data_IF_148363762719
#
_entry.id   IF_148363762719
#
_cell.length_a   1.000
_cell.length_b   1.000
_cell.length_c   1.000
_cell.angle_alpha   90.00
_cell.angle_beta   90.00
_cell.angle_gamma   90.00
#
_symmetry.space_group_name_H-M   'P 1'
#
loop_
_entity.id
_entity.type
_entity.pdbx_description
1 polymer ?
#
# COMPACT_ATOMS: atom_id res chain seq x y z
N UNK A 1 78.93 48.28 27.65
CA UNK A 1 78.33 49.66 28.10
C UNK A 1 78.11 50.75 27.20
N UNK A 2 77.31 50.96 26.33
CA UNK A 2 77.28 51.92 25.54
C UNK A 2 76.60 53.35 25.98
N UNK A 3 77.09 54.65 25.98
CA UNK A 3 76.31 55.73 25.91
C UNK A 3 76.57 56.24 24.67
N UNK A 4 75.53 56.64 23.78
CA UNK A 4 75.84 57.35 22.74
C UNK A 4 75.56 58.39 23.63
N UNK A 5 76.44 59.36 23.41
CA UNK A 5 76.23 60.56 23.09
C UNK A 5 76.82 61.42 21.80
N UNK A 6 75.39 62.71 21.54
CA UNK A 6 75.56 63.16 20.75
C UNK A 6 74.82 63.12 19.24
N UNK A 7 73.03 63.37 19.41
CA UNK A 7 72.33 63.41 18.41
C UNK A 7 71.49 64.93 18.42
N UNK A 8 72.30 65.58 17.21
CA UNK A 8 71.32 66.71 17.09
C UNK A 8 70.03 66.51 17.00
N UNK A 9 69.68 68.17 17.63
CA UNK A 9 68.75 68.65 17.87
C UNK A 9 67.05 68.23 17.37
N UNK A 10 66.33 66.93 17.51
CA UNK A 10 65.17 66.93 16.93
C UNK A 10 64.59 65.40 16.90
N UNK A 11 65.25 64.73 16.79
CA UNK A 11 65.02 63.46 16.26
C UNK A 11 64.45 62.22 17.84
N UNK A 12 63.28 61.66 17.82
CA UNK A 12 62.80 61.30 19.08
C UNK A 12 63.62 59.63 19.40
N UNK A 13 64.59 60.52 20.53
CA UNK A 13 65.32 59.17 20.92
C UNK A 13 64.59 57.67 21.99
N UNK A 14 63.42 58.45 22.53
CA UNK A 14 62.59 57.56 23.05
C UNK A 14 62.21 56.03 22.14
N UNK A 15 62.06 55.94 20.51
CA UNK A 15 61.59 55.18 20.26
C UNK A 15 62.83 54.05 19.57
N UNK A 16 63.59 54.46 20.09
CA UNK A 16 64.99 53.85 19.94
C UNK A 16 65.38 52.37 21.14
N UNK A 17 64.35 53.33 22.89
CA UNK A 17 64.01 51.69 23.56
C UNK A 17 63.21 50.99 23.50
N UNK A 18 62.06 51.05 21.91
CA UNK A 18 61.36 50.15 22.00
C UNK A 18 62.03 48.62 20.85
N UNK A 19 63.29 49.35 20.12
CA UNK A 19 63.77 48.28 19.21
C UNK A 19 64.65 47.62 19.74
N UNK A 20 65.76 47.96 21.04
CA UNK A 20 66.78 47.96 21.44
C UNK A 20 66.46 47.30 22.87
N UNK A 21 66.44 45.74 23.22
CA UNK A 21 65.93 45.46 24.46
C UNK A 21 67.26 45.79 25.15
N UNK A 22 66.98 46.04 26.52
CA UNK A 22 67.72 46.54 27.46
C UNK A 22 68.73 47.98 27.33
N UNK A 23 68.05 49.07 26.62
CA UNK A 23 68.32 49.94 27.04
C UNK A 23 67.67 50.96 27.86
N UNK A 24 68.09 52.15 28.30
CA UNK A 24 67.73 53.83 28.86
C UNK A 24 68.06 54.38 28.23
N UNK A 25 67.03 55.17 28.19
CA UNK A 25 66.95 56.84 27.96
C UNK A 25 66.75 58.18 28.89
N UNK A 26 68.08 58.75 28.75
CA UNK A 26 67.46 60.33 29.95
C UNK A 26 68.48 61.46 29.53
N UNK A 27 67.86 62.48 29.66
CA UNK A 27 67.88 64.13 28.82
C UNK A 27 68.77 64.36 29.66
N UNK A 28 70.06 64.40 29.30
CA UNK A 28 71.40 64.99 29.99
C UNK A 28 71.29 66.04 29.78
N UNK A 29 71.81 67.35 31.31
CA UNK A 29 71.57 68.73 31.33
C UNK A 29 73.00 69.25 30.22
N UNK A 30 73.55 70.42 29.88
CA UNK A 30 73.79 71.28 28.82
C UNK A 30 75.61 71.23 29.31
N UNK A 31 75.83 71.56 30.74
CA UNK A 31 76.52 70.83 31.53
C UNK A 31 77.25 69.94 31.96
N UNK A 32 76.78 68.44 31.88
CA UNK A 32 76.78 67.34 32.29
C UNK A 32 76.37 67.20 33.38
N UNK A 33 76.24 67.75 34.57
CA UNK A 33 76.13 68.03 35.79
C UNK A 33 75.22 66.56 36.32
N UNK A 34 74.15 66.10 35.94
CA UNK A 34 73.53 65.23 36.00
C UNK A 34 74.18 63.84 35.80
N UNK A 35 75.08 63.47 34.87
CA UNK A 35 75.45 62.27 34.50
C UNK A 35 75.45 61.39 35.42
N UNK A 36 76.10 61.34 36.45
CA UNK A 36 75.98 60.38 37.39
C UNK A 36 74.64 59.92 38.05
N UNK A 37 73.77 60.67 38.07
CA UNK A 37 72.15 60.78 38.12
C UNK A 37 71.56 59.73 36.78
N UNK A 38 72.20 60.09 35.76
CA UNK A 38 71.30 59.69 34.64
C UNK A 38 72.03 58.12 34.55
N UNK A 39 73.31 58.00 35.08
CA UNK A 39 73.95 56.24 35.24
C UNK A 39 73.30 55.26 36.26
N UNK A 40 73.55 55.89 37.65
CA UNK A 40 72.29 55.36 38.52
C UNK A 40 71.00 54.92 38.11
N UNK A 41 70.03 56.06 37.45
CA UNK A 41 68.48 56.08 37.19
C UNK A 41 68.57 54.71 36.09
N UNK A 42 69.56 54.91 34.99
CA UNK A 42 69.67 53.95 33.94
C UNK A 42 69.96 52.45 34.74
N UNK A 43 71.22 52.48 35.17
CA UNK A 43 71.17 51.44 36.01
C UNK A 43 69.71 50.39 37.04
N UNK A 44 69.60 51.30 37.38
CA UNK A 44 67.98 50.95 38.04
C UNK A 44 66.81 50.39 36.97
N UNK A 45 66.56 51.61 36.57
CA UNK A 45 65.93 50.85 35.12
C UNK A 45 65.98 49.73 34.61
N UNK A 46 67.26 49.19 33.99
CA UNK A 46 67.95 48.17 33.62
C UNK A 46 67.99 46.80 34.12
N UNK A 47 68.52 46.96 35.80
CA UNK A 47 68.07 46.15 36.41
C UNK A 47 67.20 45.43 36.88
N UNK A 48 65.87 46.19 37.07
CA UNK A 48 64.47 46.48 37.58
C UNK A 48 63.29 45.51 36.12
N UNK A 49 64.06 45.53 35.21
CA UNK A 49 63.44 44.72 34.02
C UNK A 49 64.34 43.76 33.22
N UNK A 50 63.44 42.30 33.08
CA UNK A 50 64.18 41.18 32.73
C UNK A 50 63.31 40.44 31.84
N UNK A 51 63.84 40.22 30.80
CA UNK A 51 63.48 39.69 29.32
C UNK A 51 64.14 38.29 29.33
N UNK A 52 63.36 37.05 29.22
CA UNK A 52 63.30 35.90 28.95
C UNK A 52 63.21 35.47 27.42
N UNK A 53 64.23 35.28 26.74
CA UNK A 53 64.25 35.25 25.53
C UNK A 53 65.17 33.96 24.92
N UNK A 54 64.66 32.92 23.79
CA UNK A 54 65.20 31.65 23.23
C UNK A 54 66.22 32.13 22.01
N UNK A 55 67.10 31.44 21.96
CA UNK A 55 67.56 31.12 20.38
C UNK A 55 66.47 30.94 19.10
N UNK A 56 66.87 31.37 17.98
CA UNK A 56 66.46 30.36 16.54
C UNK A 56 65.99 29.67 16.91
N UNK A 57 64.39 29.01 16.55
CA UNK A 57 64.38 27.66 17.08
C UNK A 57 63.24 27.25 15.63
N UNK A 58 63.45 25.93 15.24
CA UNK A 58 62.51 25.53 14.11
C UNK A 58 61.09 25.74 13.88
N UNK A 59 60.60 26.06 12.91
CA UNK A 59 59.18 26.29 13.09
C UNK A 59 57.65 25.30 13.16
N UNK A 60 58.71 24.09 13.61
CA UNK A 60 58.19 23.00 14.13
C UNK A 60 57.94 22.88 15.97
N UNK A 61 58.79 23.41 16.27
CA UNK A 61 58.25 24.00 17.31
C UNK A 61 57.90 25.86 17.97
N UNK A 62 57.05 25.59 18.46
CA UNK A 62 56.43 26.50 19.21
C UNK A 62 56.67 27.03 20.71
N UNK A 63 57.31 28.06 20.90
CA UNK A 63 57.48 28.55 22.14
C UNK A 63 56.84 29.46 22.76
N UNK A 64 56.29 29.61 24.10
CA UNK A 64 55.79 30.65 24.55
C UNK A 64 56.12 30.52 26.29
N UNK A 65 55.80 32.38 26.71
CA UNK A 65 56.49 32.68 27.95
C UNK A 65 55.37 32.97 28.21
N UNK A 66 55.06 32.53 30.27
CA UNK A 66 53.67 33.16 30.56
C UNK A 66 54.76 33.69 32.26
N UNK A 67 54.55 34.94 32.04
CA UNK A 67 55.19 35.90 33.24
C UNK A 67 54.86 36.47 34.23
N UNK A 68 55.17 36.11 35.51
CA UNK A 68 54.63 35.98 36.59
C UNK A 68 55.52 36.82 37.65
N UNK A 69 55.25 38.26 37.88
CA UNK A 69 56.26 39.22 38.13
C UNK A 69 55.67 39.57 39.92
N UNK A 70 56.61 40.27 40.30
CA UNK A 70 56.69 40.30 41.59
C UNK A 70 55.74 41.54 41.92
N UNK A 71 54.97 42.58 41.03
CA UNK A 71 54.49 43.32 41.29
C UNK A 71 52.90 43.00 40.77
N UNK A 72 52.29 41.62 40.96
CA UNK A 72 51.22 41.38 40.32
C UNK A 72 50.79 41.17 39.07
N UNK A 73 51.19 41.77 38.17
CA UNK A 73 51.42 41.88 36.91
C UNK A 73 51.58 40.33 36.67
N UNK A 74 50.84 39.56 35.62
CA UNK A 74 50.65 38.26 34.82
C UNK A 74 50.20 38.46 33.33
N UNK A 75 51.30 38.38 32.99
CA UNK A 75 51.40 38.20 31.36
C UNK A 75 51.03 36.81 30.77
N UNK A 76 50.20 36.19 29.75
CA UNK A 76 49.93 34.86 29.50
C UNK A 76 50.58 34.98 28.16
N UNK A 77 50.84 33.23 27.81
CA UNK A 77 51.25 33.49 26.19
C UNK A 77 51.71 34.07 25.42
N UNK A 78 52.92 35.08 25.45
CA UNK A 78 53.60 35.65 25.29
C UNK A 78 54.98 35.75 24.12
N UNK A 79 55.33 35.96 22.81
CA UNK A 79 56.48 35.37 22.48
C UNK A 79 57.74 35.33 23.56
N UNK A 80 57.62 36.00 24.19
CA UNK A 80 58.83 36.54 25.12
C UNK A 80 58.39 36.51 26.73
N UNK A 81 59.45 36.45 28.07
CA UNK A 81 58.86 36.74 29.43
C UNK A 81 59.37 38.02 29.41
N UNK A 82 58.70 39.25 29.51
CA UNK A 82 58.70 40.73 30.37
C UNK A 82 58.10 40.91 31.71
N UNK A 83 59.13 41.32 32.63
CA UNK A 83 58.70 41.28 33.92
C UNK A 83 59.53 42.93 33.92
N UNK A 84 58.60 44.07 34.63
CA UNK A 84 59.44 45.19 35.16
C UNK A 84 58.98 45.12 36.81
N UNK A 85 59.76 46.28 37.19
CA UNK A 85 59.68 46.65 38.40
C UNK A 85 60.06 45.46 39.42
N UNK A 86 60.98 44.64 39.12
CA UNK A 86 61.56 43.20 39.57
C UNK A 86 62.74 44.34 40.93
N UNK A 87 62.74 43.45 42.15
CA UNK A 87 63.41 43.89 42.86
C UNK A 87 64.67 43.12 43.32
N UNK A 88 65.32 43.51 43.83
CA UNK A 88 66.76 42.99 44.37
C UNK A 88 66.04 41.61 45.52
N UNK A 89 66.91 40.31 45.44
CA UNK A 89 66.62 39.51 45.99
C UNK A 89 64.65 38.90 46.28
N UNK A 90 64.30 39.28 45.45
CA UNK A 90 62.20 38.63 45.03
C UNK A 90 62.53 38.09 43.60
N UNK A 91 62.20 37.13 43.59
CA UNK A 91 61.99 35.88 43.09
C UNK A 91 60.58 36.51 41.99
N UNK A 92 61.29 36.19 40.42
CA UNK A 92 59.90 36.25 39.62
C UNK A 92 59.89 34.61 39.12
N UNK A 93 58.87 34.33 38.23
CA UNK A 93 58.28 32.89 38.00
C UNK A 93 58.33 33.02 36.19
N UNK A 94 58.59 32.40 34.86
CA UNK A 94 58.30 32.49 34.20
C UNK A 94 57.74 30.99 33.34
N UNK A 95 56.90 30.73 32.94
CA UNK A 95 56.09 29.14 32.46
C UNK A 95 56.62 29.38 31.25
N UNK A 96 57.44 28.27 30.58
CA UNK A 96 58.17 28.43 29.27
C UNK A 96 56.88 26.86 29.05
N UNK A 97 56.10 27.27 27.95
CA UNK A 97 55.36 25.81 27.18
C UNK A 97 55.65 26.01 25.85
N UNK A 98 56.44 24.49 25.49
CA UNK A 98 56.89 24.12 24.18
C UNK A 98 56.21 23.28 23.67
N UNK A 99 55.55 23.45 22.74
CA UNK A 99 54.59 22.81 21.32
C UNK A 99 55.34 22.45 20.12
N UNK A 100 55.35 20.99 19.82
CA UNK A 100 55.59 20.86 18.78
C UNK A 100 54.67 20.28 18.21
N UNK A 101 54.58 20.77 16.77
CA UNK A 101 53.39 20.42 15.16
C UNK A 101 54.01 19.09 14.78
N UNK A 102 54.81 18.61 14.99
CA UNK A 102 55.15 16.91 14.20
C UNK A 102 56.06 16.61 14.97
N UNK A 103 56.53 15.15 15.03
CA UNK A 103 57.10 14.13 15.45
C UNK A 103 58.82 14.73 15.14
N UNK A 104 59.29 15.59 15.89
CA UNK A 104 60.59 16.21 15.31
C UNK A 104 62.12 15.18 16.02
N UNK A 105 63.61 15.13 15.22
CA UNK A 105 64.12 14.84 15.64
C UNK A 105 64.67 15.24 16.65
N UNK A 106 65.11 14.33 17.61
CA UNK A 106 66.40 15.16 18.66
C UNK A 106 67.03 16.35 19.08
N UNK A 107 66.75 17.19 19.34
CA UNK A 107 67.14 19.00 19.42
C UNK A 107 67.27 19.53 20.47
N UNK A 108 68.40 20.19 20.77
CA UNK A 108 68.30 21.24 21.88
C UNK A 108 68.58 22.86 21.57
N UNK A 109 67.49 23.74 22.57
CA UNK A 109 67.24 25.10 22.04
C UNK A 109 67.56 25.88 23.35
N UNK A 110 68.24 26.87 23.53
CA UNK A 110 68.63 28.09 24.91
C UNK A 110 68.03 28.63 24.80
N UNK A 111 67.87 28.77 26.41
CA UNK A 111 66.67 29.83 26.83
C UNK A 111 67.53 30.83 27.45
N UNK A 112 67.85 32.39 27.91
CA UNK A 112 68.61 33.16 28.24
C UNK A 112 68.06 34.23 28.55
N UNK A 113 68.14 34.91 30.03
CA UNK A 113 67.90 36.51 30.47
C UNK A 113 68.75 37.55 29.82
N UNK A 114 68.02 38.18 29.32
CA UNK A 114 68.95 39.33 28.12
C UNK A 114 69.59 40.45 29.15
N UNK A 115 70.85 40.36 28.71
CA UNK A 115 72.11 41.07 29.39
C UNK A 115 72.34 40.14 30.72
N UNK A 116 72.71 39.02 31.13
CA UNK A 116 73.35 37.73 31.57
C UNK A 116 73.71 37.21 30.55
N UNK A 117 74.69 36.38 31.59
CA UNK A 117 75.69 35.22 30.97
C UNK A 117 75.18 34.14 31.03
N UNK A 118 73.92 34.02 31.98
CA UNK A 118 73.28 32.71 32.71
C UNK A 118 72.70 31.84 31.80
N UNK A 119 72.76 30.53 31.16
CA UNK A 119 71.77 30.35 29.88
C UNK A 119 71.09 28.83 30.79
N UNK A 120 69.58 28.50 30.29
CA UNK A 120 68.90 27.05 30.48
C UNK A 120 69.28 26.33 29.16
N UNK A 121 69.60 25.32 29.03
CA UNK A 121 69.97 24.09 27.89
C UNK A 121 68.11 23.68 28.01
N UNK A 122 67.79 23.83 26.86
CA UNK A 122 66.41 22.88 26.72
C UNK A 122 66.56 21.12 26.07
N UNK A 123 66.48 20.53 26.63
CA UNK A 123 66.66 19.44 25.51
C UNK A 123 65.29 18.46 25.08
N UNK A 124 65.19 18.45 23.50
CA UNK A 124 63.57 18.36 23.66
C UNK A 124 63.70 16.86 22.74
N UNK A 125 63.19 15.97 23.65
CA UNK A 125 63.04 14.49 22.53
C UNK A 125 61.80 14.37 22.34
N UNK A 126 61.62 13.21 21.55
CA UNK A 126 60.36 12.93 20.34
C UNK A 126 59.76 11.90 20.97
N UNK A 127 58.75 12.08 21.74
CA UNK A 127 57.68 11.20 22.12
C UNK A 127 56.80 10.61 21.32
N UNK A 128 57.37 10.09 19.98
CA UNK A 128 56.14 9.45 19.06
C UNK A 128 56.08 8.02 18.89
N UNK A 129 57.04 7.53 19.18
CA UNK A 129 56.68 6.09 19.28
C UNK A 129 56.23 5.33 20.57
N UNK A 130 54.98 4.48 20.07
CA UNK A 130 54.34 3.46 21.04
C UNK A 130 55.17 2.57 21.39
N UNK A 131 55.37 2.29 22.80
CA UNK A 131 56.48 1.07 23.10
C UNK A 131 55.02 -0.13 23.43
N UNK A 132 54.91 -0.56 22.19
CA UNK A 132 53.85 -1.70 22.11
C UNK A 132 55.71 -2.93 21.63
N UNK A 133 55.27 -4.34 22.50
CA UNK A 133 56.12 -5.51 22.32
C UNK A 133 56.30 -5.81 21.07
N UNK A 134 57.61 -5.46 20.09
CA UNK A 134 57.69 -6.01 18.59
C UNK A 134 58.20 -7.66 19.30
N UNK A 135 57.17 -8.39 19.65
CA UNK A 135 57.21 -9.90 20.08
C UNK A 135 57.73 -10.48 18.43
N UNK A 136 58.80 -10.45 18.44
CA UNK A 136 59.64 -11.27 17.20
C UNK A 136 59.21 -12.96 17.06
N UNK A 137 58.99 -13.30 18.15
CA UNK A 137 58.58 -14.58 18.22
C UNK A 137 56.71 -15.06 18.08
N UNK A 138 56.18 -14.59 17.46
CA UNK A 138 55.10 -14.51 17.28
C UNK A 138 54.35 -14.96 15.64
N UNK A 139 55.98 -15.10 14.48
CA UNK A 139 56.08 -15.34 13.50
C UNK A 139 54.35 -16.13 12.88
N UNK A 140 54.25 -17.46 13.62
CA UNK A 140 52.77 -18.25 12.98
C UNK A 140 51.71 -17.28 13.36
N UNK A 141 51.83 -15.98 14.01
CA UNK A 141 50.36 -15.84 13.52
C UNK A 141 50.00 -14.77 13.18
N UNK A 142 51.37 -14.28 11.89
CA UNK A 142 51.35 -13.69 10.29
C UNK A 142 51.40 -15.11 9.36
N UNK A 143 51.07 -15.92 9.98
CA UNK A 143 51.41 -16.63 8.69
C UNK A 143 52.70 -17.48 8.78
N UNK A 144 54.03 -17.04 9.20
CA UNK A 144 55.22 -17.25 8.86
C UNK A 144 55.29 -16.13 7.89
N UNK A 145 54.71 -15.08 7.61
CA UNK A 145 54.89 -14.10 6.16
C UNK A 145 55.06 -12.92 6.99
N UNK A 146 55.08 -12.53 7.89
CA UNK A 146 55.25 -11.46 8.57
C UNK A 146 55.80 -11.38 9.56
N UNK A 147 55.69 -9.89 10.57
CA UNK A 147 55.80 -9.85 11.94
C UNK A 147 55.14 -9.38 12.39
N UNK A 148 54.31 -9.58 13.92
CA UNK A 148 53.30 -8.44 14.94
C UNK A 148 53.69 -7.49 15.41
N UNK A 149 53.14 -6.45 15.15
CA UNK A 149 53.61 -4.88 15.63
C UNK A 149 52.41 -4.16 16.44
N UNK A 150 52.55 -3.96 17.48
CA UNK A 150 51.09 -3.33 18.04
C UNK A 150 49.87 -4.44 18.14
N UNK A 151 49.72 -5.55 18.08
CA UNK A 151 48.56 -6.58 17.76
C UNK A 151 48.16 -6.59 16.52
N UNK A 152 49.36 -6.31 15.51
CA UNK A 152 48.81 -6.38 13.89
C UNK A 152 49.95 -7.12 12.87
N UNK A 153 49.35 -7.66 12.54
CA UNK A 153 50.38 -8.28 11.82
C UNK A 153 51.14 -7.39 10.38
N UNK A 154 52.23 -7.18 10.36
CA UNK A 154 53.18 -6.43 8.82
C UNK A 154 53.53 -7.13 8.05
N UNK A 155 52.72 -7.46 6.69
CA UNK A 155 53.29 -8.70 6.16
C UNK A 155 54.40 -8.07 5.05
N UNK A 156 55.33 -9.43 4.83
CA UNK A 156 56.21 -9.01 3.75
C UNK A 156 56.22 -9.00 2.66
N UNK A 157 56.68 -8.22 1.51
CA UNK A 157 56.92 -8.29 0.04
C UNK A 157 56.26 -9.70 0.02
N UNK A 158 54.72 -9.02 -1.44
CA UNK A 158 54.67 -9.87 -1.82
C UNK A 158 53.41 -10.54 -1.02
N UNK A 159 53.16 -10.50 0.61
CA UNK A 159 52.04 -10.66 1.13
C UNK A 159 51.17 -10.03 1.44
N UNK A 160 49.98 -10.09 1.83
CA UNK A 160 48.62 -9.07 2.12
C UNK A 160 47.80 -9.73 3.03
N UNK A 161 46.96 -9.28 3.52
CA UNK A 161 45.97 -10.04 4.28
C UNK A 161 46.06 -10.03 5.99
N UNK A 162 44.98 -9.41 7.27
CA UNK A 162 45.42 -9.53 7.97
C UNK A 162 46.27 -10.68 8.94
N UNK A 163 45.91 -11.58 8.41
CA UNK A 163 47.37 -12.54 8.82
C UNK A 163 48.46 -12.59 7.46
N UNK A 164 48.50 -12.15 6.76
CA UNK A 164 49.27 -12.49 6.03
C UNK A 164 49.17 -13.38 4.83
N UNK A 165 47.72 -14.09 5.08
CA UNK A 165 47.29 -14.95 4.38
C UNK A 165 47.43 -15.50 2.62
N UNK A 166 47.46 -14.38 2.35
CA UNK A 166 47.15 -13.54 0.77
C UNK A 166 48.32 -13.35 0.15
N UNK A 167 49.13 -14.48 -1.01
CA UNK A 167 50.05 -13.94 -1.78
C UNK A 167 49.71 -12.76 -2.77
N UNK A 168 50.24 -11.92 -3.02
CA UNK A 168 49.88 -10.88 -4.18
C UNK A 168 50.31 -11.30 -5.49
N UNK A 169 51.37 -11.99 -5.89
CA UNK A 169 51.36 -12.51 -7.59
C UNK A 169 51.89 -11.14 -8.39
N UNK A 170 52.23 -10.19 -7.67
CA UNK A 170 52.40 -9.27 -7.78
C UNK A 170 50.85 -7.78 -8.66
N UNK A 171 49.88 -8.64 -7.99
CA UNK A 171 49.29 -7.28 -7.86
C UNK A 171 48.75 -6.80 -6.65
N UNK A 172 48.60 -5.29 -7.27
CA UNK A 172 48.39 -3.89 -6.10
C UNK A 172 47.01 -4.96 -5.21
N UNK A 173 46.86 -4.05 -3.85
CA UNK A 173 45.52 -4.42 -3.24
C UNK A 173 44.63 -3.93 -3.52
N UNK A 174 44.59 -2.80 -4.25
CA UNK A 174 43.46 -1.88 -5.09
C UNK A 174 43.46 -3.05 -6.46
N UNK A 175 43.53 -3.71 -6.60
CA UNK A 175 43.35 -4.84 -8.35
C UNK A 175 42.54 -5.82 -7.08
N UNK A 176 43.17 -6.22 -5.75
CA UNK A 176 42.17 -7.41 -5.39
C UNK A 176 41.09 -6.92 -4.98
N UNK A 177 40.89 -5.87 -4.45
CA UNK A 177 39.68 -5.62 -3.90
C UNK A 177 38.77 -5.30 -4.63
N UNK A 178 39.07 -4.34 -5.84
CA UNK A 178 38.15 -4.32 -7.35
C UNK A 178 37.85 -5.54 -7.90
N UNK A 179 38.40 -7.11 -7.44
CA UNK A 179 37.83 -8.24 -8.06
C UNK A 179 36.73 -8.79 -6.63
N UNK A 180 36.38 -8.09 -5.75
CA UNK A 180 35.61 -8.12 -4.97
C UNK A 180 34.38 -7.23 -4.91
N UNK A 181 34.13 -6.29 -6.20
CA UNK A 181 32.84 -5.27 -6.33
C UNK A 181 32.17 -5.64 -7.81
N UNK A 182 31.34 -5.95 -8.00
CA UNK A 182 30.50 -6.34 -9.01
C UNK A 182 30.58 -5.33 -10.23
N UNK A 183 30.60 -4.26 -9.79
CA UNK A 183 30.51 -3.22 -10.77
C UNK A 183 31.39 -1.69 -9.97
N UNK A 184 31.88 -0.78 -10.60
CA UNK A 184 32.98 0.53 -9.92
C UNK A 184 31.63 1.04 -8.65
N UNK A 185 30.59 1.10 -9.13
CA UNK A 185 29.09 1.80 -8.28
C UNK A 185 29.38 0.86 -7.13
N UNK A 186 29.51 -0.34 -6.95
CA UNK A 186 28.83 -1.07 -6.20
C UNK A 186 29.73 -1.64 -5.00
N UNK A 187 29.30 -1.01 -3.64
CA UNK A 187 30.30 -1.74 -2.42
C UNK A 187 31.00 -2.86 -2.37
N UNK A 188 32.26 -3.37 -1.98
CA UNK A 188 32.75 -4.44 -1.42
C UNK A 188 31.86 -5.59 -1.15
N UNK A 189 32.02 -6.77 -1.39
CA UNK A 189 30.84 -7.78 -1.44
C UNK A 189 29.72 -7.34 -1.13
N UNK A 190 28.99 -6.41 -1.62
CA UNK A 190 27.32 -5.89 -0.97
C UNK A 190 27.58 -5.89 0.49
N UNK A 191 28.66 -5.28 0.98
CA UNK A 191 28.42 -5.19 2.32
C UNK A 191 28.23 -6.00 3.27
N UNK A 192 27.70 -7.69 2.97
CA UNK A 192 27.48 -8.69 3.40
C UNK A 192 28.73 -9.55 3.75
N UNK A 193 29.71 -9.42 2.94
CA UNK A 193 31.12 -10.20 3.25
C UNK A 193 32.43 -9.31 2.97
N UNK A 194 33.31 -9.73 3.49
CA UNK A 194 34.72 -9.32 4.03
C UNK A 194 35.84 -10.11 2.70
N UNK A 195 36.11 -8.85 1.44
CA UNK A 195 37.13 -9.34 0.96
C UNK A 195 38.38 -10.06 0.83
N UNK A 196 38.91 -11.20 0.71
CA UNK A 196 39.86 -12.11 0.73
C UNK A 196 41.01 -12.81 -0.17
N UNK A 197 41.45 -12.00 -0.42
CA UNK A 197 42.47 -12.46 -1.48
C UNK A 197 42.19 -12.09 -3.16
N UNK A 198 41.04 -11.40 -3.15
CA UNK A 198 40.15 -11.10 -4.62
C UNK A 198 39.10 -11.84 -4.34
N UNK A 199 38.09 -12.41 -3.34
CA UNK A 199 37.21 -13.05 -3.27
C UNK A 199 36.35 -12.77 -2.13
N UNK A 200 34.85 -12.72 -2.26
CA UNK A 200 33.88 -12.31 -1.12
C UNK A 200 34.01 -13.60 0.09
N UNK A 201 34.36 -13.51 1.24
CA UNK A 201 33.64 -14.39 2.21
C UNK A 201 32.58 -13.72 2.61
N UNK A 202 31.10 -14.52 2.54
CA UNK A 202 30.17 -13.73 3.27
C UNK A 202 29.40 -13.88 4.59
N UNK A 203 29.41 -12.77 5.22
CA UNK A 203 28.82 -12.99 6.71
C UNK A 203 28.20 -13.90 7.23
N UNK A 204 28.00 -14.56 8.47
CA UNK A 204 27.15 -15.35 8.67
C UNK A 204 25.79 -14.74 9.02
N UNK A 205 24.88 -14.73 9.10
CA UNK A 205 23.47 -13.76 9.72
C UNK A 205 23.15 -14.92 10.63
N UNK A 206 23.17 -13.72 12.13
CA UNK A 206 21.92 -14.08 13.18
C UNK A 206 20.43 -13.88 13.03
N UNK A 207 19.69 -14.14 11.74
CA UNK A 207 18.88 -14.59 11.69
C UNK A 207 18.27 -16.02 11.24
N UNK A 208 17.69 -16.99 12.24
CA UNK A 208 17.76 -18.48 11.78
C UNK A 208 17.46 -19.00 10.32
N UNK A 209 18.39 -19.33 9.53
CA UNK A 209 17.97 -20.28 8.06
C UNK A 209 18.43 -19.25 7.19
N UNK A 210 18.43 -17.79 7.75
CA UNK A 210 19.25 -16.82 6.55
C UNK A 210 20.54 -17.27 5.73
N UNK A 211 20.58 -17.34 4.93
CA UNK A 211 22.40 -17.60 4.13
C UNK A 211 22.56 -16.79 3.19
N UNK A 212 23.67 -16.20 3.37
CA UNK A 212 23.84 -15.13 2.49
C UNK A 212 24.76 -15.63 1.48
N UNK A 213 24.80 -15.72 -0.16
CA UNK A 213 25.83 -16.21 -0.80
C UNK A 213 26.21 -15.23 -2.26
N UNK A 214 26.55 -16.03 -2.93
CA UNK A 214 26.82 -15.54 -4.30
C UNK A 214 28.01 -14.76 -4.26
N UNK A 215 28.90 -14.68 -5.76
CA UNK A 215 30.14 -14.51 -5.33
C UNK A 215 30.48 -12.84 -5.31
N UNK A 216 29.74 -12.07 -4.73
CA UNK A 216 29.53 -10.57 -3.94
C UNK A 216 28.99 -10.42 -3.20
N UNK A 217 28.70 -12.18 -2.44
CA UNK A 217 27.39 -11.77 -1.48
C UNK A 217 26.56 -10.77 -1.72
N UNK A 218 25.76 -10.99 -2.99
CA UNK A 218 24.79 -10.25 -3.57
C UNK A 218 23.58 -11.00 -3.54
N UNK A 219 23.43 -12.10 -2.92
CA UNK A 219 22.14 -13.39 -3.01
C UNK A 219 22.12 -13.57 -1.68
N UNK A 220 20.70 -13.86 -1.50
CA UNK A 220 20.48 -15.01 0.35
C UNK A 220 18.76 -15.63 -0.23
N UNK A 221 18.22 -16.76 0.62
CA UNK A 221 17.56 -17.38 0.53
C UNK A 221 16.27 -16.92 1.04
N UNK A 222 16.09 -15.56 1.40
CA UNK A 222 14.99 -15.38 2.31
C UNK A 222 14.52 -14.57 1.37
N UNK A 223 14.81 -13.62 0.67
CA UNK A 223 14.54 -12.39 0.45
C UNK A 223 13.59 -12.43 -1.38
N UNK A 224 13.06 -13.57 -1.29
CA UNK A 224 12.02 -14.31 -2.63
C UNK A 224 10.20 -13.75 -2.14
N UNK A 225 9.31 -14.15 -3.29
CA UNK A 225 8.28 -13.77 -3.41
C UNK A 225 7.73 -14.70 -2.21
N UNK A 226 6.84 -14.01 -1.16
CA UNK A 226 5.73 -15.03 0.12
C UNK A 226 4.56 -15.38 -0.68
N UNK A 227 4.25 -16.45 -0.06
CA UNK A 227 2.95 -17.22 -0.39
C UNK A 227 2.24 -17.65 0.47
N UNK A 228 1.35 -17.80 1.13
CA UNK A 228 0.83 -17.52 2.85
C UNK A 228 1.84 -17.23 3.64
N UNK A 229 1.99 -16.52 3.73
CA UNK A 229 3.08 -15.61 5.14
C UNK A 229 4.76 -15.97 4.55
N UNK A 230 4.42 -17.57 3.88
CA UNK A 230 6.42 -18.60 3.94
C UNK A 230 6.74 -17.79 2.48
N UNK A 231 8.29 -17.94 2.46
CA UNK A 231 8.91 -17.97 1.18
C UNK A 231 9.10 -18.70 0.62
N UNK A 232 8.44 -18.72 -1.00
CA UNK A 232 8.21 -19.37 -1.98
C UNK A 232 6.93 -20.19 -1.56
N UNK A 233 6.18 -20.04 -0.59
CA UNK A 233 4.94 -20.81 -0.10
C UNK A 233 5.32 -22.14 1.09
N UNK A 234 7.15 -21.73 1.39
CA UNK A 234 7.95 -22.82 2.70
C UNK A 234 8.45 -23.77 1.77
N UNK A 235 9.19 -24.97 2.61
CA UNK A 235 10.18 -25.46 2.31
C UNK A 235 9.06 -26.44 1.15
N UNK A 236 8.17 -27.24 1.91
CA UNK A 236 7.12 -27.81 0.86
C UNK A 236 7.33 -27.67 -0.32
N UNK A 237 7.17 -26.52 -0.98
CA UNK A 237 6.65 -26.03 -2.36
C UNK A 237 7.79 -25.50 -2.91
N UNK A 238 9.07 -24.98 -1.86
CA UNK A 238 9.81 -24.54 -3.23
C UNK A 238 10.97 -23.83 -2.20
N UNK A 239 12.09 -23.46 -2.75
CA UNK A 239 13.29 -23.15 -2.33
C UNK A 239 13.51 -21.61 -2.54
N UNK A 240 14.32 -20.73 -1.91
CA UNK A 240 14.11 -19.30 -2.35
C UNK A 240 16.03 -19.35 -2.41
N UNK A 241 16.42 -18.69 -4.11
CA UNK A 241 17.84 -18.27 -4.62
C UNK A 241 17.97 -16.96 -4.66
N UNK A 242 18.50 -16.05 -4.19
CA UNK A 242 18.75 -14.97 -5.17
C UNK A 242 17.40 -14.44 -5.56
N UNK A 243 16.61 -13.77 -5.00
CA UNK A 243 14.98 -13.36 -5.70
C UNK A 243 14.11 -14.23 -6.69
N UNK A 244 14.89 -15.44 -6.84
CA UNK A 244 13.63 -16.26 -7.50
C UNK A 244 13.33 -17.69 -6.52
N UNK A 245 12.17 -18.10 -6.72
CA UNK A 245 11.48 -19.04 -6.03
C UNK A 245 11.98 -20.40 -7.01
N UNK A 246 12.51 -21.20 -6.63
CA UNK A 246 12.77 -22.58 -7.29
C UNK A 246 11.44 -23.87 -6.52
N UNK A 247 10.58 -23.67 -7.28
CA UNK A 247 9.84 -24.79 -7.17
C UNK A 247 9.52 -26.31 -7.29
N UNK A 248 9.26 -27.04 -5.86
CA UNK A 248 9.43 -28.37 -5.83
C UNK A 248 8.43 -29.28 -7.04
N UNK A 249 8.47 -30.55 -7.47
CA UNK A 249 7.62 -30.95 -8.32
C UNK A 249 6.20 -31.20 -7.85
N UNK A 250 5.43 -30.54 -9.22
CA UNK A 250 3.48 -30.29 -8.72
C UNK A 250 3.70 -29.08 -8.22
N UNK A 251 4.56 -27.78 -8.40
CA UNK A 251 4.63 -26.71 -7.80
C UNK A 251 4.58 -25.77 -8.75
N UNK A 252 4.04 -25.12 -9.44
CA UNK A 252 4.58 -23.07 -9.89
C UNK A 252 4.32 -22.00 -9.74
N UNK A 253 4.94 -21.04 -10.67
CA UNK A 253 4.41 -19.59 -10.25
C UNK A 253 5.70 -18.92 -9.83
N UNK A 254 5.43 -17.48 -9.70
CA UNK A 254 6.85 -16.67 -8.73
C UNK A 254 7.21 -17.05 -7.94
N UNK A 255 5.84 -17.56 -6.57
CA UNK A 255 6.03 -17.64 -5.50
C UNK A 255 5.73 -19.22 -4.88
N UNK A 256 5.71 -19.92 -5.81
CA UNK A 256 5.18 -21.54 -6.08
C UNK A 256 3.62 -21.90 -5.49
N UNK A 257 2.93 -21.02 -5.61
CA UNK A 257 1.95 -20.19 -5.15
C UNK A 257 0.59 -21.59 -5.93
N UNK A 258 1.23 -22.50 -7.30
CA UNK A 258 -0.06 -22.42 -7.92
C UNK A 258 0.46 -24.13 -8.07
N UNK A 259 -0.58 -24.83 -7.84
CA UNK A 259 -0.18 -26.52 -7.75
C UNK A 259 -0.92 -27.02 -9.22
N UNK A 260 0.20 -27.28 -9.75
CA UNK A 260 0.50 -27.95 -11.23
C UNK A 260 -1.03 -29.60 -11.31
N UNK A 261 -1.30 -29.85 -10.29
CA UNK A 261 -2.67 -30.51 -10.20
C UNK A 261 -3.58 -30.36 -10.59
N UNK A 262 -4.38 -31.00 -11.73
CA UNK A 262 -6.15 -30.50 -11.82
C UNK A 262 -6.95 -31.03 -11.08
N UNK A 263 -6.86 -31.91 -10.07
CA UNK A 263 -7.73 -32.99 -9.33
C UNK A 263 -8.98 -31.99 -8.49
N UNK A 264 -8.48 -30.85 -8.38
CA UNK A 264 -9.66 -30.05 -7.43
C UNK A 264 -10.18 -29.56 -8.71
N UNK A 265 -10.51 -29.31 -9.45
CA UNK A 265 -10.77 -28.77 -10.96
C UNK A 265 -11.69 -29.71 -11.60
N UNK A 266 -11.45 -30.92 -11.50
CA UNK A 266 -12.02 -32.75 -11.72
C UNK A 266 -13.52 -32.81 -11.26
N UNK A 267 -14.88 -32.54 -11.70
CA UNK A 267 -16.15 -33.27 -11.42
C UNK A 267 -16.07 -34.48 -10.90
N UNK A 268 -17.12 -35.72 -10.31
CA UNK A 268 -16.84 -36.53 -9.83
C UNK A 268 -17.40 -37.34 -10.99
N UNK A 269 -17.57 -36.94 -11.95
CA UNK A 269 -16.99 -37.79 -13.35
C UNK A 269 -16.36 -37.40 -14.53
N UNK A 270 -14.85 -36.73 -13.78
CA UNK A 270 -14.27 -36.33 -14.29
C UNK A 270 -13.82 -35.39 -15.59
N UNK A 271 -14.98 -34.57 -15.45
CA UNK A 271 -14.84 -33.55 -16.40
C UNK A 271 -14.15 -32.02 -15.58
N UNK A 272 -13.30 -31.23 -16.30
CA UNK A 272 -12.60 -30.21 -16.11
C UNK A 272 -13.17 -29.05 -16.03
N UNK A 273 -13.64 -28.32 -14.82
CA UNK A 273 -14.13 -27.34 -14.59
C UNK A 273 -15.74 -27.81 -15.67
N UNK A 274 -16.52 -28.46 -15.43
CA UNK A 274 -17.71 -28.96 -15.99
C UNK A 274 -18.10 -28.58 -17.46
N UNK A 275 -16.02 -28.28 -18.50
CA UNK A 275 -16.24 -27.36 -19.57
C UNK A 275 -16.82 -26.17 -19.38
N UNK A 276 -17.09 -25.31 -18.29
CA UNK A 276 -17.36 -24.06 -18.58
C UNK A 276 -16.68 -23.07 -17.86
N UNK A 277 -14.93 -23.39 -17.98
CA UNK A 277 -14.05 -22.83 -17.57
C UNK A 277 -12.62 -23.24 -18.02
N UNK A 278 -11.59 -22.88 -17.45
CA UNK A 278 -10.22 -23.29 -17.43
C UNK A 278 -9.48 -23.66 -15.78
N UNK A 279 -8.74 -24.86 -15.95
CA UNK A 279 -8.22 -24.86 -14.70
C UNK A 279 -6.97 -24.14 -14.68
N UNK A 280 -6.94 -23.35 -13.54
CA UNK A 280 -5.30 -22.50 -13.07
C UNK A 280 -5.60 -23.15 -11.66
N UNK A 281 -4.03 -23.55 -11.74
CA UNK A 281 -3.72 -23.12 -9.97
C UNK A 281 -4.49 -24.60 -9.29
N UNK A 282 -4.96 -25.39 -9.81
CA UNK A 282 -5.76 -26.59 -9.45
C UNK A 282 -7.15 -26.25 -8.73
N UNK A 283 -7.75 -24.86 -9.38
CA UNK A 283 -9.27 -24.17 -9.17
C UNK A 283 -9.89 -23.62 -10.39
N UNK A 284 -10.87 -23.78 -10.87
CA UNK A 284 -11.88 -23.40 -11.78
C UNK A 284 -11.65 -21.85 -12.34
N UNK A 285 -10.89 -21.29 -12.86
CA UNK A 285 -11.59 -20.02 -13.26
C UNK A 285 -12.80 -20.62 -14.49
N UNK A 286 -14.66 -19.85 -13.92
CA UNK A 286 -15.18 -20.35 -14.96
C UNK A 286 -15.55 -18.96 -15.64
N UNK A 287 -16.66 -19.47 -16.64
CA UNK A 287 -17.08 -18.85 -17.78
C UNK A 287 -17.92 -17.69 -17.18
N UNK A 288 -18.39 -16.42 -17.50
CA UNK A 288 -18.95 -15.66 -16.57
C UNK A 288 -20.91 -15.92 -16.50
N UNK A 289 -20.32 -15.85 -14.89
CA UNK A 289 -21.89 -16.18 -14.16
C UNK A 289 -21.88 -17.62 -13.45
N UNK A 290 -21.27 -18.20 -14.03
CA UNK A 290 -21.17 -19.81 -13.30
C UNK A 290 -19.92 -19.62 -11.91
N UNK A 291 -20.71 -20.31 -10.76
CA UNK A 291 -19.90 -19.95 -9.51
C UNK A 291 -18.97 -21.11 -9.50
N UNK A 292 -17.85 -20.62 -8.29
CA UNK A 292 -16.86 -22.03 -8.05
C UNK A 292 -17.80 -22.71 -7.29
N UNK A 293 -17.15 -24.32 -6.77
CA UNK A 293 -15.72 -24.57 -7.25
C UNK A 293 -15.65 -24.91 -8.79
N UNK A 294 -16.69 -25.51 -9.38
CA UNK A 294 -16.71 -26.44 -10.15
C UNK A 294 -17.25 -25.62 -11.42
N UNK A 295 -17.81 -24.58 -11.59
CA UNK A 295 -18.65 -23.92 -12.57
C UNK A 295 -19.89 -24.53 -13.12
N UNK A 296 -20.82 -25.21 -11.68
CA UNK A 296 -22.08 -26.01 -12.22
C UNK A 296 -23.14 -25.08 -12.08
N UNK A 297 -23.08 -24.34 -11.51
CA UNK A 297 -24.35 -23.34 -11.48
C UNK A 297 -24.30 -21.69 -12.00
N UNK A 298 -25.26 -21.17 -12.52
CA UNK A 298 -24.89 -20.05 -12.63
C UNK A 298 -26.68 -18.92 -12.66
N UNK A 299 -26.13 -18.84 -11.43
CA UNK A 299 -27.67 -17.97 -10.50
C UNK A 299 -28.31 -16.88 -11.79
N UNK A 300 -27.47 -15.70 -11.66
CA UNK A 300 -27.53 -15.15 -12.99
C UNK A 300 -27.50 -14.97 -14.11
N UNK A 301 -28.09 -15.73 -14.79
CA UNK A 301 -27.86 -16.32 -16.39
C UNK A 301 -29.18 -15.95 -16.67
N UNK A 302 -28.99 -15.81 -18.01
CA UNK A 302 -30.52 -15.51 -18.56
C UNK A 302 -31.20 -16.74 -18.71
N UNK A 303 -32.61 -16.76 -18.51
CA UNK A 303 -33.59 -18.16 -18.35
C UNK A 303 -33.50 -18.61 -20.15
N UNK A 304 -32.58 -19.92 -20.69
CA UNK A 304 -32.66 -20.55 -21.58
C UNK A 304 -33.91 -20.75 -22.23
N UNK A 305 -35.02 -20.36 -21.77
CA UNK A 305 -36.48 -21.16 -22.16
C UNK A 305 -36.64 -20.56 -23.63
N UNK A 306 -36.83 -19.63 -23.80
CA UNK A 306 -37.19 -18.28 -25.29
C UNK A 306 -36.29 -19.00 -26.33
N UNK A 307 -34.88 -19.56 -25.70
CA UNK A 307 -34.14 -20.24 -27.30
C UNK A 307 -34.40 -21.32 -26.71
N UNK A 308 -34.94 -22.26 -26.49
CA UNK A 308 -35.32 -24.02 -26.61
C UNK A 308 -36.55 -24.58 -27.21
N UNK A 309 -37.36 -23.12 -26.99
CA UNK A 309 -38.91 -23.58 -27.24
C UNK A 309 -39.35 -23.89 -28.96
N UNK A 310 -38.04 -23.75 -29.81
CA UNK A 310 -38.25 -24.34 -31.13
C UNK A 310 -37.54 -25.76 -31.25
N UNK A 311 -36.85 -26.13 -30.42
CA UNK A 311 -35.90 -27.56 -30.08
C UNK A 311 -37.42 -27.90 -29.38
N UNK A 312 -38.24 -27.29 -28.49
CA UNK A 312 -38.99 -28.11 -27.72
C UNK A 312 -40.26 -28.90 -28.62
N UNK A 313 -40.47 -27.96 -29.39
CA UNK A 313 -42.07 -27.95 -30.81
C UNK A 313 -41.40 -29.45 -31.48
N UNK A 314 -40.23 -28.52 -32.45
CA UNK A 314 -39.68 -29.80 -33.52
C UNK A 314 -39.57 -30.96 -32.84
N UNK A 315 -38.66 -31.31 -31.50
CA UNK A 315 -38.72 -32.81 -31.45
C UNK A 315 -39.79 -33.69 -30.88
N UNK A 316 -40.68 -32.75 -30.79
CA UNK A 316 -41.57 -33.56 -29.80
C UNK A 316 -43.07 -33.93 -30.86
N UNK A 317 -43.27 -32.47 -31.49
CA UNK A 317 -44.44 -32.43 -32.43
C UNK A 317 -43.96 -32.45 -33.79
N UNK A 318 -42.77 -32.67 -34.23
CA UNK A 318 -42.38 -32.75 -35.74
C UNK A 318 -42.45 -31.11 -36.52
N UNK A 319 -42.77 -29.91 -35.64
CA UNK A 319 -43.26 -28.80 -36.10
C UNK A 319 -41.93 -28.15 -36.10
N UNK A 320 -41.19 -27.74 -37.42
CA UNK A 320 -40.23 -27.32 -37.80
C UNK A 320 -40.55 -26.24 -37.79
N UNK A 321 -40.17 -24.92 -37.43
CA UNK A 321 -40.59 -23.41 -38.19
C UNK A 321 -39.46 -23.46 -39.59
N UNK A 322 -38.42 -23.91 -40.01
CA UNK A 322 -37.32 -23.66 -40.67
C UNK A 322 -37.58 -24.68 -41.75
N UNK A 323 -37.88 -25.53 -41.68
CA UNK A 323 -38.05 -27.19 -42.96
C UNK A 323 -37.41 -27.76 -42.79
N UNK A 324 -36.10 -27.38 -41.88
CA UNK A 324 -34.96 -27.87 -41.53
C UNK A 324 -35.12 -29.32 -40.84
N UNK A 325 -34.03 -30.37 -40.79
CA UNK A 325 -34.46 -31.27 -39.48
C UNK A 325 -33.90 -30.93 -38.39
N UNK A 326 -35.24 -31.50 -37.39
CA UNK A 326 -35.10 -31.11 -36.19
C UNK A 326 -33.59 -31.69 -35.15
N UNK A 327 -33.32 -32.89 -35.73
CA UNK A 327 -31.40 -33.43 -35.24
C UNK A 327 -30.85 -32.32 -35.40
N UNK A 328 -30.54 -31.86 -36.75
CA UNK A 328 -29.79 -30.56 -36.99
C UNK A 328 -29.91 -29.60 -36.83
N UNK A 329 -31.20 -28.79 -35.98
CA UNK A 329 -31.16 -27.53 -35.81
C UNK A 329 -30.93 -27.86 -34.07
N UNK A 330 -31.25 -28.81 -33.37
CA UNK A 330 -30.97 -29.10 -32.07
C UNK A 330 -30.13 -30.25 -31.95
N UNK A 331 -29.15 -30.58 -32.04
CA UNK A 331 -27.98 -31.28 -32.03
C UNK A 331 -27.33 -31.08 -30.69
N UNK A 332 -27.51 -30.12 -30.16
CA UNK A 332 -26.72 -30.08 -28.81
C UNK A 332 -28.12 -30.05 -27.31
N UNK A 333 -29.16 -30.69 -27.99
CA UNK A 333 -30.21 -31.13 -26.88
C UNK A 333 -30.35 -32.57 -27.73
N UNK A 334 -30.74 -33.10 -26.55
CA UNK A 334 -31.14 -34.35 -25.93
C UNK A 334 -32.20 -34.74 -25.25
N UNK A 335 -33.37 -35.31 -26.06
CA UNK A 335 -34.69 -35.82 -26.22
C UNK A 335 -34.71 -36.67 -24.62
N UNK A 336 -35.34 -36.44 -23.36
CA UNK A 336 -35.73 -37.24 -22.74
C UNK A 336 -37.25 -37.95 -22.80
N UNK A 337 -37.44 -38.79 -22.77
CA UNK A 337 -38.76 -39.42 -22.61
C UNK A 337 -39.76 -39.62 -21.55
N UNK A 338 -38.69 -39.32 -20.06
CA UNK A 338 -39.42 -38.61 -18.81
C UNK A 338 -38.72 -37.60 -18.22
N UNK A 339 -39.78 -37.37 -17.00
CA UNK A 339 -39.06 -36.16 -16.77
C UNK A 339 -37.80 -35.91 -15.71
N UNK A 340 -37.15 -35.20 -15.98
CA UNK A 340 -36.21 -35.14 -15.04
C UNK A 340 -36.17 -34.77 -13.60
N UNK A 341 -35.58 -35.30 -12.28
CA UNK A 341 -35.68 -35.15 -10.85
C UNK A 341 -35.22 -33.68 -10.80
N UNK A 342 -34.07 -33.28 -11.28
CA UNK A 342 -33.33 -31.59 -11.27
C UNK A 342 -33.13 -31.26 -12.68
N UNK A 343 -34.06 -30.21 -12.93
CA UNK A 343 -34.22 -29.05 -13.89
C UNK A 343 -35.07 -28.12 -14.06
N UNK A 344 -34.83 -26.97 -14.82
CA UNK A 344 -35.55 -25.97 -15.16
C UNK A 344 -36.89 -26.10 -15.85
N UNK A 345 -37.68 -25.78 -15.17
CA UNK A 345 -39.28 -25.91 -15.47
C UNK A 345 -39.28 -24.45 -16.55
N UNK A 346 -39.99 -24.45 -17.91
CA UNK A 346 -39.90 -23.41 -18.80
C UNK A 346 -41.78 -23.70 -18.99
N UNK A 347 -41.77 -22.55 -19.30
CA UNK A 347 -43.17 -22.47 -19.99
C UNK A 347 -43.82 -21.21 -20.83
N UNK A 348 -43.28 -21.35 -22.10
CA UNK A 348 -43.44 -20.49 -23.35
C UNK A 348 -44.43 -20.86 -24.53
N UNK A 349 -44.64 -19.44 -25.38
CA UNK A 349 -45.78 -19.52 -26.42
C UNK A 349 -44.96 -20.48 -27.24
N UNK A 350 -45.81 -21.44 -28.41
CA UNK A 350 -45.90 -21.78 -29.52
C UNK A 350 -45.94 -20.86 -30.41
N UNK A 351 -45.40 -21.31 -31.89
CA UNK A 351 -45.92 -20.56 -33.23
C UNK A 351 -47.41 -20.18 -33.42
N UNK A 352 -48.26 -21.46 -33.19
CA UNK A 352 -49.67 -21.18 -32.64
C UNK A 352 -50.63 -20.98 -31.73
N UNK A 353 -49.74 -20.12 -30.58
CA UNK A 353 -50.19 -19.38 -29.65
C UNK A 353 -50.42 -20.17 -28.18
N UNK A 354 -50.23 -21.64 -28.30
CA UNK A 354 -50.35 -22.23 -27.35
C UNK A 354 -49.49 -22.42 -26.18
N UNK A 355 -49.75 -22.57 -25.34
CA UNK A 355 -48.60 -22.74 -24.21
C UNK A 355 -47.73 -23.81 -23.79
N UNK A 356 -46.54 -24.33 -23.94
CA UNK A 356 -46.08 -25.61 -23.93
C UNK A 356 -45.12 -25.53 -22.79
N UNK A 357 -45.06 -26.49 -21.98
CA UNK A 357 -44.45 -26.89 -21.07
C UNK A 357 -43.55 -27.87 -21.25
N UNK A 358 -42.05 -27.16 -20.74
CA UNK A 358 -41.08 -28.53 -20.59
C UNK A 358 -39.94 -28.13 -19.61
N UNK A 359 -39.32 -29.17 -19.56
CA UNK A 359 -38.09 -29.14 -18.57
C UNK A 359 -36.22 -29.28 -18.81
N UNK A 360 -35.70 -28.36 -18.57
CA UNK A 360 -34.73 -28.21 -19.27
C UNK A 360 -33.32 -28.87 -18.15
N UNK A 361 -32.85 -29.77 -18.15
CA UNK A 361 -31.55 -30.23 -17.54
C UNK A 361 -30.64 -29.94 -17.89
N UNK A 362 -29.76 -29.44 -17.93
CA UNK A 362 -28.20 -28.96 -18.04
C UNK A 362 -27.24 -29.93 -18.47
N UNK A 363 -26.72 -30.16 -19.57
CA UNK A 363 -25.22 -31.25 -19.70
C UNK A 363 -24.12 -30.68 -19.35
N UNK A 364 -22.95 -31.55 -19.27
CA UNK A 364 -21.91 -30.70 -18.97
C UNK A 364 -21.60 -30.28 -20.51
N UNK A 365 -20.61 -28.86 -20.35
CA UNK A 365 -20.25 -28.66 -21.25
C UNK A 365 -21.07 -27.17 -22.08
N UNK A 366 -20.76 -26.20 -22.85
CA UNK A 366 -21.57 -24.94 -23.02
C UNK A 366 -22.93 -25.30 -24.09
N UNK A 367 -23.79 -24.62 -23.47
CA UNK A 367 -24.97 -24.85 -24.23
C UNK A 367 -25.81 -25.88 -24.54
N UNK A 368 -25.38 -27.06 -24.16
CA UNK A 368 -25.87 -28.63 -24.24
C UNK A 368 -26.90 -28.93 -23.28
N UNK A 369 -28.00 -29.06 -23.43
CA UNK A 369 -29.04 -29.35 -22.54
C UNK A 369 -30.04 -31.15 -22.91
N UNK A 370 -30.57 -31.69 -21.65
CA UNK A 370 -31.85 -32.25 -22.04
C UNK A 370 -33.09 -31.45 -21.68
N UNK A 371 -34.10 -32.11 -23.00
CA UNK A 371 -35.04 -31.90 -22.58
C UNK A 371 -36.30 -32.46 -22.46
N UNK A 372 -37.49 -31.93 -21.95
CA UNK A 372 -38.47 -33.21 -21.94
C UNK A 372 -39.66 -32.05 -22.05
N UNK A 373 -40.83 -32.54 -22.88
CA UNK A 373 -41.95 -32.03 -23.25
C UNK A 373 -43.45 -32.56 -22.56
N UNK A 374 -43.83 -32.12 -22.17
CA UNK A 374 -45.02 -32.51 -21.73
C UNK A 374 -46.12 -32.59 -22.89
N UNK A 375 -46.75 -33.96 -23.16
CA UNK A 375 -47.56 -34.43 -24.33
C UNK A 375 -48.60 -33.21 -24.34
N UNK A 376 -49.33 -32.47 -23.22
CA UNK A 376 -50.50 -31.49 -23.72
C UNK A 376 -50.10 -30.43 -24.04
N UNK A 377 -50.48 -29.27 -24.73
CA UNK A 377 -50.45 -28.33 -24.94
C UNK A 377 -52.03 -27.60 -24.62
N UNK A 378 -51.81 -26.43 -23.92
CA UNK A 378 -52.70 -25.66 -23.29
C UNK A 378 -53.00 -24.76 -24.21
N UNK A 379 -53.75 -24.41 -25.32
CA UNK A 379 -54.47 -23.55 -26.59
C UNK A 379 -55.80 -22.82 -25.58
N UNK A 380 -56.06 -21.61 -25.82
CA UNK A 380 -56.85 -21.39 -25.26
C UNK A 380 -58.29 -21.38 -26.69
N UNK A 381 -58.81 -22.17 -26.52
CA UNK A 381 -60.51 -21.84 -27.64
C UNK A 381 -61.01 -21.37 -27.38
N UNK A 382 -60.93 -20.11 -28.26
CA UNK A 382 -61.92 -19.05 -28.69
C UNK A 382 -63.56 -19.09 -28.29
N UNK A 383 -64.00 -18.16 -27.95
CA UNK A 383 -65.52 -18.18 -27.42
C UNK A 383 -66.53 -18.94 -28.28
N UNK A 384 -67.20 -19.63 -27.56
CA UNK A 384 -68.28 -20.74 -28.06
C UNK A 384 -69.56 -19.61 -28.43
N UNK A 385 -69.62 -19.16 -29.51
CA UNK A 385 -70.52 -17.75 -30.08
C UNK A 385 -72.09 -18.52 -29.46
N UNK A 386 -72.03 -19.85 -30.34
CA UNK A 386 -73.70 -20.18 -30.29
C UNK A 386 -74.62 -20.15 -29.07
N UNK A 387 -74.10 -20.71 -28.40
CA UNK A 387 -75.01 -20.62 -26.92
C UNK A 387 -74.91 -19.34 -26.04
N UNK A 388 -74.29 -18.33 -26.11
CA UNK A 388 -74.29 -16.85 -25.84
C UNK A 388 -75.09 -16.08 -26.77
N UNK A 389 -75.35 -16.38 -28.13
CA UNK A 389 -75.79 -15.80 -29.12
C UNK A 389 -77.82 -16.42 -29.06
N UNK A 390 -77.89 -17.93 -28.58
CA UNK A 390 -79.13 -18.74 -28.55
C UNK A 390 -79.71 -18.24 -26.61
N UNK A 391 -78.97 -17.94 -25.73
CA UNK A 391 -79.27 -17.37 -24.22
C UNK A 391 -80.12 -15.71 -24.66
N UNK A 392 -79.14 -14.92 -25.27
CA UNK A 392 -79.43 -13.55 -25.45
C UNK A 392 -81.35 -13.40 -26.29
N UNK A 393 -81.04 -14.59 -27.56
CA UNK A 393 -82.22 -14.41 -28.22
C UNK A 393 -83.37 -15.38 -27.22
N UNK A 394 -83.10 -15.93 -26.78
CA UNK A 394 -84.30 -16.54 -25.83
C UNK A 394 -84.87 -16.20 -24.58
N UNK A 395 -84.10 -15.10 -24.28
CA UNK A 395 -84.39 -14.42 -23.00
C UNK A 395 -84.99 -13.13 -23.27
N UNK A 396 -84.97 -12.20 -24.80
CA UNK A 396 -85.51 -10.93 -25.05
C UNK A 396 -86.97 -11.55 -25.61
N UNK A 397 -86.85 -12.89 -25.91
CA UNK A 397 -88.25 -13.27 -26.47
C UNK A 397 -89.52 -14.02 -25.31
N UNK A 398 -88.87 -14.59 -24.09
CA UNK A 398 -89.30 -14.65 -23.34
C UNK A 398 -90.42 -13.36 -22.59
N UNK A 399 -89.07 -12.50 -22.19
CA UNK A 399 -89.54 -11.07 -21.17
C UNK A 399 -90.63 -10.31 -22.59
N UNK A 400 -90.62 -10.66 -24.04
CA UNK A 400 -91.79 -10.06 -24.73
C UNK A 400 -93.22 -11.05 -24.29
N UNK A 401 -93.07 -12.06 -24.30
CA UNK A 401 -94.00 -13.11 -23.99
C UNK A 401 -94.73 -12.72 -22.34
N UNK A 402 -94.41 -12.36 -21.57
CA UNK A 402 -94.04 -11.85 -20.12
C UNK A 402 -94.84 -10.65 -20.10
N UNK A 403 -94.45 -9.69 -20.44
CA UNK A 403 -95.45 -8.48 -20.96
C UNK A 403 -96.50 -8.84 -21.51
N UNK A 404 -96.94 -9.29 -22.47
CA UNK A 404 -98.01 -9.67 -23.06
C UNK A 404 -99.26 -10.26 -22.28
N UNK A 405 -98.92 -11.42 -21.25
CA UNK A 405 -99.34 -11.93 -20.41
C UNK A 405 -99.85 -11.32 -19.36
N UNK A 406 -98.67 -10.24 -18.61
CA UNK A 406 -99.05 -9.55 -17.73
C UNK A 406 -100.16 -8.28 -18.20
N UNK A 407 -99.89 -7.58 -19.37
CA UNK A 407 -100.73 -6.56 -20.16
C UNK A 407 -102.51 -7.08 -20.14
N UNK A 408 -102.34 -9.00 -20.91
CA UNK A 408 -103.45 -9.77 -21.13
C UNK A 408 -104.21 -9.89 -19.63
N UNK A 409 -103.50 -10.40 -19.06
CA UNK A 409 -103.84 -9.70 -17.19
C UNK A 409 -104.70 -8.59 -16.91
N UNK A 410 -103.93 -7.77 -16.95
CA UNK A 410 -104.30 -6.39 -16.48
C UNK A 410 -105.28 -5.80 -17.06
N UNK A 411 -106.25 -5.92 -18.42
CA UNK A 411 -106.60 -5.48 -19.39
C UNK A 411 -108.01 -6.38 -18.76
N UNK A 412 -108.14 -7.47 -18.73
CA UNK A 412 -108.75 -9.10 -17.99
C UNK A 412 -109.54 -8.65 -16.48
N UNK A 413 -108.54 -7.77 -15.45
CA UNK A 413 -109.25 -7.63 -14.44
C UNK A 413 -109.75 -6.37 -14.75
N UNK A 414 -109.35 -5.57 -15.40
CA UNK A 414 -109.74 -4.25 -15.32
C UNK A 414 -111.40 -4.41 -15.99
N UNK A 415 -111.51 -5.18 -17.24
CA UNK A 415 -113.12 -5.60 -17.86
C UNK A 415 -113.66 -6.02 -16.67
N UNK A 416 -113.10 -7.20 -16.04
CA UNK A 416 -114.42 -7.61 -14.44
C UNK A 416 -114.30 -6.81 -13.69
N UNK A 417 -113.82 -5.85 -13.25
CA UNK A 417 -114.15 -4.39 -12.35
C UNK A 417 -115.22 -3.86 -13.15
N UNK A 418 -114.90 -3.69 -14.32
CA UNK A 418 -115.85 -2.72 -15.05
C UNK A 418 -117.57 -3.69 -15.49
N UNK A 419 -116.98 -4.85 -15.36
CA UNK A 419 -118.60 -5.59 -15.91
C UNK A 419 -119.18 -5.89 -14.16
N UNK A 420 -118.33 -5.75 -13.56
CA UNK A 420 -119.02 -5.86 -11.73
C UNK A 420 -119.40 -4.59 -11.52
N UNK A 421 -118.96 -3.75 -12.09
CA UNK A 421 -119.33 -2.24 -11.89
C UNK A 421 -120.78 -1.35 -12.76
N UNK A 422 -120.76 -2.18 -14.00
CA UNK A 422 -122.03 -2.69 -14.55
C UNK A 422 -123.12 -3.47 -14.16
N UNK A 423 -122.78 -4.59 -13.64
CA UNK A 423 -123.68 -5.42 -12.68
C UNK A 423 -124.64 -4.53 -11.68
N UNK A 424 -123.95 -3.63 -11.24
CA UNK A 424 -124.00 -3.03 -9.70
C UNK A 424 -125.01 -1.81 -10.40
N UNK A 425 -124.49 -1.04 -11.00
CA UNK A 425 -125.33 0.07 -11.88
C UNK A 425 -126.83 -0.72 -12.24
N UNK A 426 -126.77 -1.75 -13.63
CA UNK A 426 -127.58 -2.33 -13.86
C UNK A 426 -128.54 -3.02 -12.45
N UNK A 427 -128.56 -3.23 -11.68
CA UNK A 427 -129.51 -3.57 -10.22
C UNK A 427 -129.82 -2.47 -9.40
N UNK A 428 -128.91 -1.64 -10.09
CA UNK A 428 -129.60 0.07 -9.28
C UNK A 428 -130.66 0.73 -10.46
N UNK A 429 -130.77 0.44 -11.17
CA UNK A 429 -131.32 0.90 -12.50
C UNK A 429 -132.79 -0.29 -12.66
N UNK A 430 -133.53 -0.32 -11.21
CA UNK A 430 -135.10 -1.02 -11.94
C UNK A 430 -135.83 0.17 -12.07
N UNK A 431 -136.36 0.26 -13.19
CA UNK A 431 -137.25 1.24 -13.72
C UNK A 431 -138.58 1.38 -12.71
N UNK A 432 -138.87 1.91 -11.93
CA UNK A 432 -140.40 2.27 -11.72
C UNK A 432 -141.08 2.85 -12.40
N UNK A 433 -141.96 1.94 -13.22
CA UNK A 433 -143.35 2.55 -14.05
C UNK A 433 -144.53 2.66 -13.09
N UNK A 434 -144.23 4.21 -12.82
CA UNK A 434 -145.47 4.82 -12.56
C UNK A 434 -145.60 6.37 -12.95
N UNK A 435 -146.90 6.88 -13.77
CA UNK A 435 -146.79 8.18 -14.38
C UNK A 435 -147.52 9.01 -13.67
N UNK A 436 -147.07 10.07 -13.13
CA UNK A 436 -147.85 10.68 -12.49
C UNK A 436 -149.16 12.12 -13.08
N UNK A 437 -149.72 11.53 -14.58
CA UNK A 437 -150.73 12.34 -15.16
C UNK A 437 -151.75 11.15 -15.52
N UNK A 438 -152.04 10.12 -15.11
CA UNK A 438 -152.87 9.00 -15.46
C UNK A 438 -153.90 9.07 -14.44
N UNK A 439 -155.38 9.08 -14.28
CA UNK A 439 -156.23 8.49 -14.10
C UNK A 439 -157.41 8.34 -14.54
N UNK A 440 -157.61 6.71 -14.64
CA UNK A 440 -158.94 6.24 -15.14
C UNK A 440 -160.06 6.03 -14.08
N UNK A 441 -161.19 5.84 -14.37
CA UNK A 441 -162.10 6.00 -15.43
C UNK A 441 -163.71 5.62 -14.97
N UNK A 442 -164.72 6.59 -14.44
CA UNK A 442 -166.01 6.38 -14.81
C UNK A 442 -166.43 6.05 -13.23
N UNK A 443 -168.06 6.42 -12.44
CA UNK A 443 -168.90 6.90 -12.93
C UNK A 443 -169.84 7.14 -11.51
N UNK A 444 -170.78 7.92 -10.97
CA UNK A 444 -172.21 7.74 -11.59
C UNK A 444 -173.09 8.66 -10.51
N UNK A 445 -174.11 9.50 -10.91
CA UNK A 445 -174.65 9.90 -10.72
C UNK A 445 -176.06 9.98 -9.75
N UNK A 446 -176.47 10.68 -8.87
CA UNK A 446 -177.66 10.23 -8.38
C UNK A 446 -178.03 11.71 -8.10
N UNK A 447 -179.30 12.08 -8.73
CA UNK A 447 -180.74 13.00 -8.06
C UNK A 447 -181.79 12.62 -8.25
N UNK A 448 -182.43 12.94 -6.77
CA UNK A 448 -183.74 12.66 -6.77
C UNK A 448 -184.15 13.82 -6.33
N UNK A 449 -185.28 15.19 -6.55
CA UNK A 449 -185.90 15.98 -6.77
C UNK A 449 -186.23 16.04 -5.01
N UNK A 450 -186.27 15.44 -4.17
CA UNK A 450 -186.77 15.64 -2.81
C UNK A 450 -185.72 15.48 -1.46
N UNK A 451 -185.20 16.62 -1.08
CA UNK A 451 -185.87 17.42 -0.15
C UNK A 451 -185.48 19.00 0.00
N UNK A 452 -186.35 19.64 -0.08
CA UNK A 452 -186.60 21.21 -0.28
C UNK A 452 -185.76 21.53 1.12
N UNK A 453 -185.53 22.85 1.44
CA UNK A 453 -185.64 24.19 1.68
C UNK A 453 -184.53 24.76 1.72
#
# INVERSE_FOLDING_TARGET
MGLLGEGHRGDPEPKLTEVIPKSAVGELSDDSSNVVQLIKNAYNKLSSRVFLDHNMVPSTLKVTYSSFCSNGVSQVDQPRGDCDGVQINVPITFQVKVTATECIQEQSFVIRALGFTDTVTVRVLPQCECHCRAESQARGLCGGKGFLECGICRCEAGYIGKSCECQTHGRSSQELEGSCRRDNNSILCSGLGDCLCGQCVCHRSDVPNKKIFGRYCECDNVNCERYDGRVCGGEERGSCACGKCYCKEGFEGSACQCERSTRGCLSAEGFECNGRGRCRCNVCECDAGYQPPLCLECLGCPSPCGRYITCAQCLKFDQSPSGKNCSVECGNVGLLSKRPEKGRRCKERDLEGCWITFTLRQRVGRDSYDIHVDDTRECVGGPKIAPIVGGTVSGVVLIGILLLAIWKALTHLSDLREYKRFEKEKLKSQWNNDNPLFKSATTTVMNPKFAES
#
